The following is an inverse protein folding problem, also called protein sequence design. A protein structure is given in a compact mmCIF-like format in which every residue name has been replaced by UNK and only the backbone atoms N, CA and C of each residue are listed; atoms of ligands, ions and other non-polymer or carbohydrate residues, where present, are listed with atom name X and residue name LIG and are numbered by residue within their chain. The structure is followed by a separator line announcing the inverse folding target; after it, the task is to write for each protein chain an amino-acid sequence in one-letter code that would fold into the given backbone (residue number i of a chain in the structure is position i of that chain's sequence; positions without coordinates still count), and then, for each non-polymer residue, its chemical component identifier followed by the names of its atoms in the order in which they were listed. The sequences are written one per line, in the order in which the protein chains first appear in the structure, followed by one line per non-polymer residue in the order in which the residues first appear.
data_IF_272728169777
#
_entry.id   IF_272728169777
#
_cell.length_a   1.000
_cell.length_b   1.000
_cell.length_c   1.000
_cell.angle_alpha   90.00
_cell.angle_beta   90.00
_cell.angle_gamma   90.00
#
_symmetry.space_group_name_H-M   'P 1'
#
loop_
_entity.id
_entity.type
_entity.pdbx_description
1 polymer ?
#
# COMPACT_ATOMS: atom_id res chain seq x y z
N UNK A 1 -51.39 22.64 20.18
CA UNK A 1 -52.08 21.77 21.11
C UNK A 1 -51.00 22.07 21.97
N UNK A 2 -50.77 22.70 23.34
CA UNK A 2 -50.07 22.89 24.08
C UNK A 2 -49.26 22.07 24.79
N UNK A 3 -48.17 22.18 25.12
CA UNK A 3 -47.79 21.89 26.78
C UNK A 3 -45.98 22.30 26.88
N UNK A 4 -45.79 23.36 27.28
CA UNK A 4 -44.79 23.62 28.68
C UNK A 4 -43.86 23.59 28.88
N UNK A 5 -43.38 24.42 29.33
CA UNK A 5 -42.42 24.48 30.71
C UNK A 5 -41.08 24.00 30.86
N UNK A 6 -39.43 24.48 30.76
CA UNK A 6 -38.77 25.41 31.78
C UNK A 6 -38.31 24.19 33.04
N UNK A 7 -37.10 24.37 33.24
CA UNK A 7 -36.25 24.10 34.50
C UNK A 7 -35.48 22.88 34.55
N UNK A 8 -33.85 22.95 34.02
CA UNK A 8 -32.90 22.43 34.71
C UNK A 8 -32.50 23.66 36.00
N UNK A 9 -32.19 22.89 36.93
CA UNK A 9 -31.16 21.75 37.28
C UNK A 9 -31.63 21.86 39.05
N UNK A 10 -30.50 20.95 39.46
CA UNK A 10 -29.80 21.07 41.06
C UNK A 10 -28.39 20.53 41.02
N UNK A 11 -27.70 21.68 41.38
CA UNK A 11 -26.24 20.82 41.75
C UNK A 11 -26.19 20.67 43.24
N UNK A 12 -26.08 20.13 43.66
CA UNK A 12 -25.46 19.47 45.20
C UNK A 12 -24.36 19.26 45.19
N UNK A 13 -23.44 20.28 45.71
CA UNK A 13 -22.09 20.07 46.62
C UNK A 13 -21.08 18.99 46.79
N UNK A 14 -19.77 19.50 47.10
CA UNK A 14 -18.23 18.98 47.70
C UNK A 14 -19.26 18.97 48.97
N UNK A 15 -18.89 17.92 49.78
CA UNK A 15 -18.50 17.80 51.16
C UNK A 15 -16.56 17.23 51.56
N UNK A 16 -16.30 18.55 51.81
CA UNK A 16 -14.42 17.88 52.14
C UNK A 16 -14.53 16.63 53.69
N UNK A 17 -13.52 15.54 53.07
CA UNK A 17 -13.33 14.92 54.45
C UNK A 17 -11.79 15.74 54.40
N UNK A 18 -11.62 16.06 55.51
CA UNK A 18 -10.08 16.38 56.14
C UNK A 18 -9.39 15.40 57.05
N UNK A 19 -8.11 14.87 56.08
CA UNK A 19 -6.91 14.08 57.69
C UNK A 19 -7.12 12.63 58.07
N UNK A 20 -6.40 12.07 57.57
CA UNK A 20 -5.31 11.68 58.31
C UNK A 20 -4.22 10.48 57.91
N UNK A 21 -3.31 11.48 57.84
CA UNK A 21 -1.47 10.74 56.95
C UNK A 21 -1.37 10.02 58.27
N UNK A 22 -1.27 8.52 58.32
CA UNK A 22 -0.44 7.59 58.61
C UNK A 22 0.57 7.66 57.76
N UNK A 23 1.91 8.11 58.52
CA UNK A 23 3.22 7.68 57.48
C UNK A 23 3.38 6.36 57.90
N UNK A 24 4.23 5.78 57.03
CA UNK A 24 4.78 4.31 56.67
C UNK A 24 3.60 3.46 55.85
N UNK A 25 4.16 3.34 54.53
CA UNK A 25 5.01 2.41 53.50
C UNK A 25 4.87 2.94 52.11
N UNK A 26 5.73 3.47 51.99
CA UNK A 26 6.20 3.66 50.48
C UNK A 26 7.02 2.19 50.09
N UNK A 27 6.31 1.28 49.54
CA UNK A 27 7.18 -0.01 48.18
C UNK A 27 6.34 0.20 47.40
N UNK A 28 7.33 1.10 46.33
CA UNK A 28 7.07 0.36 44.98
C UNK A 28 6.09 0.10 44.19
N UNK A 29 5.03 1.33 43.51
CA UNK A 29 4.53 1.31 42.37
C UNK A 29 5.27 2.48 41.46
N UNK A 30 6.57 1.83 41.20
CA UNK A 30 7.56 2.19 39.94
C UNK A 30 6.93 1.43 38.62
N UNK A 31 6.15 2.20 37.75
CA UNK A 31 6.53 2.56 36.41
C UNK A 31 6.29 0.56 35.95
N UNK A 32 4.56 0.10 35.83
CA UNK A 32 4.33 -0.05 34.50
C UNK A 32 3.03 0.51 33.76
N UNK A 33 4.19 1.70 33.65
CA UNK A 33 3.88 2.35 32.28
C UNK A 33 3.13 1.29 30.95
N UNK A 34 2.37 0.73 30.86
CA UNK A 34 2.36 -0.27 29.37
C UNK A 34 2.52 0.50 28.56
N UNK A 35 4.18 -0.15 27.85
CA UNK A 35 4.48 0.56 26.82
C UNK A 35 4.04 -0.34 25.70
N UNK A 36 2.47 0.23 25.60
CA UNK A 36 1.91 -0.54 24.17
C UNK A 36 2.88 -0.24 22.78
N UNK A 37 3.78 -0.76 23.12
CA UNK A 37 4.26 -0.78 21.83
C UNK A 37 3.17 -0.64 20.43
N UNK A 38 3.09 0.62 20.11
CA UNK A 38 2.28 0.51 18.73
C UNK A 38 2.91 0.04 17.86
N UNK A 39 2.77 -1.47 18.05
CA UNK A 39 3.69 -2.25 17.15
C UNK A 39 3.55 -1.66 15.49
N UNK A 40 4.39 -1.02 14.41
CA UNK A 40 3.63 -0.06 13.56
C UNK A 40 3.31 -1.14 12.73
N UNK A 41 2.09 -1.10 11.60
CA UNK A 41 2.20 -1.82 10.45
C UNK A 41 3.95 -2.20 9.83
N UNK A 42 3.91 -3.94 9.45
CA UNK A 42 5.15 -3.95 9.02
C UNK A 42 5.37 -3.91 7.66
N UNK A 43 6.24 -2.88 7.42
CA UNK A 43 6.63 -2.46 5.75
C UNK A 43 7.10 -4.22 5.34
N UNK A 44 6.29 -4.36 4.32
CA UNK A 44 6.67 -5.54 3.56
C UNK A 44 7.69 -5.37 2.39
N UNK A 45 7.54 -4.20 1.55
CA UNK A 45 8.32 -3.51 0.22
C UNK A 45 7.85 -1.74 0.66
N UNK A 46 8.67 -1.11 0.20
CA UNK A 46 8.79 -0.10 -0.05
C UNK A 46 9.41 0.42 -1.21
N UNK A 47 9.35 1.00 -2.33
CA UNK A 47 10.09 1.42 -3.38
C UNK A 47 9.51 2.55 -4.60
N UNK A 48 10.90 3.29 -5.07
CA UNK A 48 10.30 4.12 -6.33
C UNK A 48 10.94 3.43 -7.46
N UNK A 49 9.84 4.30 -8.27
CA UNK A 49 9.86 3.92 -9.72
C UNK A 49 9.76 4.65 -10.35
N UNK A 50 10.97 4.90 -11.15
CA UNK A 50 11.30 5.34 -12.63
C UNK A 50 10.12 5.27 -13.34
N UNK A 51 8.96 6.39 -14.34
CA UNK A 51 7.98 6.05 -15.18
C UNK A 51 8.95 6.39 -16.69
N UNK A 52 8.82 5.91 -17.67
CA UNK A 52 9.12 6.37 -18.93
C UNK A 52 8.07 6.19 -20.22
N UNK A 53 7.36 6.85 -20.83
CA UNK A 53 6.58 7.07 -22.11
C UNK A 53 7.75 7.37 -23.16
N UNK A 54 7.87 6.15 -23.99
CA UNK A 54 8.77 5.55 -25.51
C UNK A 54 10.08 6.03 -25.00
N UNK A 55 10.60 5.50 -24.25
CA UNK A 55 12.09 5.74 -23.71
C UNK A 55 11.96 6.95 -22.76
N UNK A 56 10.89 8.22 -22.59
CA UNK A 56 11.51 9.39 -21.96
C UNK A 56 11.03 9.21 -20.98
N UNK A 57 11.80 10.10 -19.96
CA UNK A 57 11.51 10.57 -18.55
C UNK A 57 10.43 11.06 -18.29
N UNK A 58 9.17 10.16 -18.06
CA UNK A 58 7.90 11.53 -17.57
C UNK A 58 7.10 11.19 -16.65
N UNK A 59 7.90 10.72 -15.68
CA UNK A 59 7.26 10.14 -13.83
C UNK A 59 8.36 9.67 -12.84
N UNK A 60 7.37 9.71 -12.12
CA UNK A 60 7.56 8.43 -10.72
C UNK A 60 6.32 7.98 -9.87
N UNK A 61 7.11 6.62 -9.83
CA UNK A 61 5.72 5.92 -8.87
C UNK A 61 6.30 5.79 -7.60
N UNK A 62 5.59 5.97 -6.16
CA UNK A 62 5.87 5.34 -4.75
C UNK A 62 4.71 4.25 -5.04
N UNK A 63 5.50 3.05 -4.14
CA UNK A 63 4.84 2.16 -4.25
C UNK A 63 5.47 1.77 -2.35
N UNK A 64 4.00 1.04 -1.50
CA UNK A 64 4.34 0.61 -0.50
C UNK A 64 3.36 -0.20 0.14
N UNK A 65 3.71 -1.89 0.56
CA UNK A 65 3.00 -2.57 1.20
C UNK A 65 3.11 -2.82 2.06
N UNK A 66 2.46 -2.90 3.05
CA UNK A 66 2.33 -2.96 4.55
C UNK A 66 1.14 -4.30 5.10
N UNK A 67 1.79 -4.98 6.26
CA UNK A 67 0.78 -5.85 6.82
C UNK A 67 0.72 -5.66 8.12
N UNK A 68 -0.52 -5.32 8.99
CA UNK A 68 -0.52 -5.23 10.58
C UNK A 68 -0.92 -6.64 11.12
N UNK A 69 -0.56 -6.63 11.65
CA UNK A 69 -0.40 -8.53 12.89
C UNK A 69 -1.64 -8.00 13.50
N UNK A 70 -1.91 -7.36 14.10
CA UNK A 70 -2.96 -7.07 14.76
C UNK A 70 -4.44 -7.13 14.38
N UNK A 71 -4.53 -6.31 13.10
CA UNK A 71 -5.63 -6.42 12.55
C UNK A 71 -5.82 -7.12 11.66
N UNK A 72 -4.68 -8.13 10.85
CA UNK A 72 -4.51 -9.02 10.05
C UNK A 72 -4.84 -8.21 8.62
N UNK A 73 -4.37 -7.33 8.42
CA UNK A 73 -4.86 -6.17 7.18
C UNK A 73 -3.52 -6.53 6.13
N UNK A 74 -3.70 -6.32 5.16
CA UNK A 74 -2.70 -6.07 4.16
C UNK A 74 -3.34 -4.49 3.88
N UNK A 75 -2.26 -3.86 3.40
CA UNK A 75 -2.22 -2.16 2.75
C UNK A 75 -1.35 -1.96 2.24
N UNK A 76 -2.15 -1.95 0.77
CA UNK A 76 -1.23 -1.55 -0.45
C UNK A 76 -1.37 0.29 -0.41
N UNK A 77 -0.28 0.97 -0.21
CA UNK A 77 -0.13 1.90 -0.69
C UNK A 77 0.45 2.84 -2.11
N UNK A 78 0.20 3.94 -2.94
CA UNK A 78 0.81 4.30 -4.45
C UNK A 78 0.48 5.81 -4.32
N UNK A 79 1.55 6.09 -4.92
CA UNK A 79 1.75 7.53 -5.73
C UNK A 79 2.09 7.75 -6.76
N UNK A 80 1.53 8.60 -7.99
CA UNK A 80 1.99 8.20 -9.05
C UNK A 80 2.15 9.82 -9.68
N UNK A 81 3.12 10.22 -10.31
CA UNK A 81 2.70 11.97 -10.79
C UNK A 81 3.99 11.32 -12.28
N UNK A 82 2.80 11.90 -13.37
CA UNK A 82 3.58 12.07 -14.63
C UNK A 82 2.86 13.42 -15.17
N UNK A 83 4.31 13.72 -15.93
CA UNK A 83 4.04 14.83 -16.97
C UNK A 83 3.97 14.24 -18.32
N UNK A 84 3.27 14.20 -18.92
CA UNK A 84 3.04 14.37 -20.73
C UNK A 84 2.81 15.32 -21.42
N UNK A 85 2.61 15.85 -22.31
CA UNK A 85 2.15 16.02 -23.92
C UNK A 85 0.68 16.50 -23.31
N UNK A 86 -0.27 15.65 -23.02
CA UNK A 86 -1.52 15.86 -22.46
C UNK A 86 -1.47 16.51 -21.26
N UNK A 87 0.01 16.75 -20.47
CA UNK A 87 -0.24 17.61 -19.02
C UNK A 87 -0.10 16.31 -18.03
N UNK A 88 0.27 16.97 -16.62
CA UNK A 88 0.50 16.58 -15.64
C UNK A 88 -0.51 15.85 -14.98
N UNK A 89 -0.72 14.39 -14.81
CA UNK A 89 -1.46 13.21 -14.61
C UNK A 89 -0.56 13.22 -12.89
N UNK A 90 -1.62 12.98 -11.47
CA UNK A 90 -1.56 12.55 -10.06
C UNK A 90 -2.17 11.89 -9.68
N UNK A 91 -2.14 10.44 -9.54
CA UNK A 91 -2.81 9.18 -9.03
C UNK A 91 -2.47 9.12 -7.24
N UNK A 92 -3.19 8.38 -6.30
CA UNK A 92 -2.94 7.79 -5.25
C UNK A 92 -3.93 6.74 -4.83
N UNK A 93 -3.67 5.95 -4.27
CA UNK A 93 -4.44 4.60 -4.12
C UNK A 93 -3.78 4.31 -2.62
N UNK A 94 -5.08 3.90 -1.91
CA UNK A 94 -4.66 3.31 -0.37
C UNK A 94 -5.75 2.33 -0.57
N UNK A 95 -5.06 0.65 -1.19
CA UNK A 95 -6.08 -0.09 -0.77
C UNK A 95 -5.73 -1.30 0.42
N UNK A 96 -6.40 -1.60 0.92
CA UNK A 96 -6.30 -2.59 2.05
C UNK A 96 -7.80 -4.17 1.80
N UNK A 97 -6.72 -5.39 1.85
CA UNK A 97 -7.50 -6.51 2.17
C UNK A 97 -7.27 -7.40 3.39
N UNK A 98 -7.89 -8.49 3.51
CA UNK A 98 -7.39 -9.62 4.81
C UNK A 98 -6.32 -10.23 3.92
N UNK A 99 -5.98 -11.54 5.15
CA UNK A 99 -5.16 -12.37 4.76
C UNK A 99 -5.18 -13.32 3.72
N UNK A 100 -6.64 -13.39 3.26
CA UNK A 100 -7.21 -14.05 2.04
C UNK A 100 -7.53 -13.97 1.15
N UNK A 101 -6.76 -11.60 1.17
CA UNK A 101 -6.96 -11.21 -0.06
C UNK A 101 -8.45 -10.92 -0.19
N UNK A 102 -9.61 -10.86 0.43
CA UNK A 102 -10.73 -10.08 0.46
C UNK A 102 -10.64 -8.99 0.56
N UNK A 103 -11.48 -8.06 -0.25
CA UNK A 103 -11.07 -6.63 0.00
C UNK A 103 -11.68 -5.77 1.07
N UNK A 104 -11.89 -5.33 1.93
CA UNK A 104 -11.94 -4.46 2.71
C UNK A 104 -12.36 -2.95 2.55
N UNK A 105 -11.65 -2.19 1.68
CA UNK A 105 -11.66 -0.74 1.64
C UNK A 105 -10.95 -0.49 0.36
N UNK A 106 -11.13 0.50 -0.35
CA UNK A 106 -9.80 0.96 -1.03
C UNK A 106 -10.60 2.64 -0.76
N UNK A 107 -9.51 3.74 -1.16
CA UNK A 107 -9.41 5.25 -1.56
C UNK A 107 -8.28 5.12 -2.76
N UNK A 108 -8.95 5.71 -4.05
CA UNK A 108 -8.42 6.20 -4.92
C UNK A 108 -8.96 7.48 -5.29
N UNK A 109 -7.61 7.98 -5.83
CA UNK A 109 -7.44 9.82 -6.39
C UNK A 109 -6.90 10.04 -7.42
N UNK A 110 -7.06 10.51 -8.39
CA UNK A 110 -6.61 10.89 -9.98
C UNK A 110 -7.05 12.03 -9.94
N UNK A 111 -6.25 12.85 -10.77
CA UNK A 111 -6.15 14.34 -10.93
C UNK A 111 -5.40 14.26 -12.33
N UNK A 112 -6.52 14.85 -13.40
CA UNK A 112 -5.74 14.96 -14.70
C UNK A 112 -5.64 16.73 -14.95
N UNK A 113 -4.95 17.55 -14.73
CA UNK A 113 -5.00 19.02 -15.27
C UNK A 113 -5.65 19.96 -13.98
N UNK A 114 -6.78 20.27 -13.84
CA UNK A 114 -7.94 20.70 -13.32
C UNK A 114 -8.94 19.61 -12.65
N UNK A 115 -9.01 18.07 -13.39
CA UNK A 115 -10.11 16.59 -13.62
C UNK A 115 -9.82 16.33 -12.02
N UNK A 116 -10.72 16.77 -11.24
CA UNK A 116 -10.12 15.05 -10.46
C UNK A 116 -11.22 14.69 -10.13
N UNK A 117 -10.68 12.98 -9.70
CA UNK A 117 -11.93 11.92 -9.62
C UNK A 117 -11.22 11.44 -8.13
N UNK A 118 -12.34 11.26 -7.61
CA UNK A 118 -11.94 10.61 -6.40
C UNK A 118 -13.44 9.03 -6.48
N UNK A 119 -12.80 8.24 -5.57
CA UNK A 119 -13.70 6.88 -5.29
C UNK A 119 -13.02 6.36 -4.09
N UNK A 120 -14.01 6.07 -3.00
CA UNK A 120 -14.22 5.83 -1.88
C UNK A 120 -15.14 4.46 -1.81
N UNK A 121 -14.50 3.28 -1.45
CA UNK A 121 -14.69 1.69 -1.51
C UNK A 121 -15.04 2.03 -0.19
N UNK A 122 -15.98 0.80 0.25
CA UNK A 122 -16.47 -0.43 1.59
C UNK A 122 -16.79 -1.63 1.00
N UNK A 123 -16.34 -2.56 1.76
CA UNK A 123 -16.64 -4.15 1.05
C UNK A 123 -17.57 -4.73 2.83
N UNK A 124 -18.12 -5.62 2.54
CA UNK A 124 -18.86 -6.24 3.25
C UNK A 124 -19.41 -7.73 2.29
N UNK A 125 -18.30 -8.75 2.48
CA UNK A 125 -18.28 -9.55 1.89
C UNK A 125 -18.37 -9.57 -0.02
N UNK A 126 -19.09 -10.04 -0.84
CA UNK A 126 -19.50 -9.57 -1.89
C UNK A 126 -19.89 -8.05 -2.05
N UNK A 127 -20.69 -7.57 -1.39
CA UNK A 127 -21.57 -6.17 -1.46
C UNK A 127 -20.23 -5.26 -1.18
N UNK A 128 -20.09 -4.28 -2.05
CA UNK A 128 -19.40 -2.65 -2.41
C UNK A 128 -20.26 -1.73 -2.26
N UNK A 129 -19.89 -0.77 -1.74
CA UNK A 129 -20.57 -0.19 -1.38
C UNK A 129 -19.24 1.30 -1.90
N UNK A 130 -19.71 2.56 -2.95
CA UNK A 130 -18.87 3.38 -3.75
C UNK A 130 -19.40 5.02 -3.71
N UNK A 131 -18.35 5.37 -3.03
CA UNK A 131 -18.74 6.76 -3.45
C UNK A 131 -17.82 7.38 -4.29
N UNK A 132 -18.33 7.59 -5.67
CA UNK A 132 -17.67 8.60 -7.25
C UNK A 132 -17.81 10.40 -6.80
N UNK A 133 -16.87 10.73 -7.04
CA UNK A 133 -17.09 12.31 -7.22
C UNK A 133 -15.86 12.98 -7.96
N UNK A 134 -16.10 13.88 -8.74
CA UNK A 134 -15.18 14.53 -9.61
C UNK A 134 -14.93 15.62 -9.44
N UNK A 135 -15.47 16.60 -7.88
CA UNK A 135 -15.11 17.49 -7.23
C UNK A 135 -15.88 18.69 -7.60
N UNK A 136 -16.37 18.59 -8.80
CA UNK A 136 -17.55 19.55 -9.25
C UNK A 136 -19.30 19.30 -9.23
N UNK A 137 -19.57 18.10 -9.05
CA UNK A 137 -20.65 17.40 -8.96
C UNK A 137 -21.08 16.60 -8.03
N UNK A 138 -22.43 16.82 -7.63
CA UNK A 138 -22.21 15.75 -6.34
C UNK A 138 -22.10 14.41 -6.25
N UNK A 139 -21.60 13.87 -5.59
CA UNK A 139 -20.65 12.78 -5.06
C UNK A 139 -22.44 11.87 -5.37
N UNK A 140 -21.74 10.59 -6.58
CA UNK A 140 -23.01 9.22 -6.89
C UNK A 140 -22.32 8.19 -6.07
N UNK A 141 -23.31 7.91 -5.51
CA UNK A 141 -23.37 6.69 -4.05
C UNK A 141 -24.07 5.43 -4.59
N UNK A 142 -23.10 3.97 -5.14
CA UNK A 142 -23.47 3.32 -5.94
C UNK A 142 -22.88 2.21 -4.68
N UNK A 143 -24.14 0.73 -5.23
CA UNK A 143 -23.90 -0.44 -4.87
C UNK A 143 -23.62 -1.25 -5.66
N UNK A 144 -22.59 -2.15 -5.87
CA UNK A 144 -22.14 -3.89 -6.41
C UNK A 144 -21.83 -4.97 -5.80
N UNK A 145 -22.85 -5.61 -6.41
CA UNK A 145 -22.07 -7.06 -5.71
C UNK A 145 -21.41 -7.78 -6.79
N UNK A 146 -19.93 -7.66 -6.15
CA UNK A 146 -19.02 -8.68 -6.89
C UNK A 146 -19.37 -9.90 -6.97
N UNK A 147 -18.46 -10.74 -7.76
CA UNK A 147 -18.47 -12.42 -7.85
C UNK A 147 -17.56 -12.81 -6.63
N UNK A 148 -18.07 -13.80 -6.55
CA UNK A 148 -17.19 -14.68 -5.06
C UNK A 148 -15.88 -14.91 -5.37
N UNK A 149 -14.92 -14.72 -4.84
CA UNK A 149 -13.38 -14.87 -4.98
C UNK A 149 -13.18 -13.22 -5.74
N UNK A 150 -13.40 -12.65 -5.74
CA UNK A 150 -12.96 -10.92 -5.90
C UNK A 150 -12.10 -10.42 -5.47
N UNK A 151 -11.08 -9.51 -5.61
CA UNK A 151 -9.80 -8.98 -4.87
C UNK A 151 -9.54 -7.55 -5.53
N UNK A 152 -8.85 -6.72 -4.85
CA UNK A 152 -8.58 -5.34 -5.36
C UNK A 152 -7.17 -5.97 -6.03
N UNK A 153 -7.14 -4.75 -7.42
CA UNK A 153 -6.10 -5.49 -8.91
C UNK A 153 -4.60 -5.43 -8.30
N UNK A 154 -4.33 -4.61 -7.07
CA UNK A 154 -3.06 -4.06 -6.90
C UNK A 154 -2.54 -5.09 -5.71
N UNK A 155 -3.34 -6.23 -5.48
CA UNK A 155 -2.93 -7.43 -4.40
C UNK A 155 -2.91 -8.65 -5.56
N UNK A 156 -2.79 -8.31 -6.88
CA UNK A 156 -2.47 -9.18 -7.57
C UNK A 156 -1.25 -10.43 -7.69
N UNK A 157 0.13 -9.73 -6.99
CA UNK A 157 1.60 -10.47 -6.63
C UNK A 157 1.63 -11.24 -5.68
N UNK A 158 0.56 -10.54 -4.38
CA UNK A 158 0.46 -11.37 -3.37
C UNK A 158 -0.43 -12.71 -3.71
N UNK A 159 -1.87 -12.04 -4.31
CA UNK A 159 -2.00 -13.91 -4.95
C UNK A 159 -1.84 -14.78 -5.63
N UNK A 160 -0.45 -14.39 -6.62
CA UNK A 160 0.23 -15.09 -7.19
C UNK A 160 1.26 -15.66 -6.00
N UNK A 161 2.03 -15.06 -5.12
CA UNK A 161 2.92 -15.68 -4.28
C UNK A 161 1.54 -16.36 -2.94
N UNK A 162 0.54 -16.43 -2.37
CA UNK A 162 0.01 -17.41 -2.06
C UNK A 162 -0.56 -18.60 -2.49
N UNK A 163 -0.53 -18.30 -4.06
CA UNK A 163 -0.41 -19.83 -4.95
C UNK A 163 0.75 -20.84 -4.63
N UNK A 164 2.17 -20.08 -4.66
CA UNK A 164 3.03 -20.52 -5.46
C UNK A 164 3.50 -20.15 -6.85
N UNK A 165 4.70 -19.09 -7.30
CA UNK A 165 4.72 -19.00 -8.56
C UNK A 165 6.01 -20.02 -8.64
N UNK A 166 5.37 -20.43 -10.09
CA UNK A 166 6.09 -21.63 -10.92
C UNK A 166 5.62 -21.10 -12.50
N UNK A 167 6.85 -21.64 -13.42
CA UNK A 167 6.81 -21.56 -14.75
C UNK A 167 6.03 -22.11 -15.04
N UNK A 168 5.32 -21.82 -15.72
CA UNK A 168 3.93 -22.51 -16.42
C UNK A 168 2.55 -21.85 -16.54
N UNK A 169 2.74 -21.69 -14.67
CA UNK A 169 1.40 -21.60 -14.13
C UNK A 169 0.67 -20.36 -14.31
N UNK A 170 -1.09 -20.61 -14.64
CA UNK A 170 -1.43 -19.86 -15.15
C UNK A 170 -2.58 -19.28 -14.20
N UNK A 171 -2.74 -18.18 -13.93
CA UNK A 171 -3.89 -17.45 -12.89
C UNK A 171 -4.88 -16.76 -13.54
N UNK A 172 -5.90 -17.82 -13.94
CA UNK A 172 -7.29 -16.58 -14.05
C UNK A 172 -8.33 -16.37 -12.54
N UNK A 173 -8.56 -14.85 -12.82
CA UNK A 173 -8.75 -14.25 -11.79
C UNK A 173 -10.14 -12.99 -12.09
N UNK A 174 -10.75 -12.46 -10.74
CA UNK A 174 -11.29 -11.79 -10.86
C UNK A 174 -10.86 -10.42 -9.79
N UNK A 175 -10.60 -9.27 -10.66
CA UNK A 175 -9.80 -8.29 -9.69
C UNK A 175 -10.67 -7.14 -10.05
N UNK A 176 -11.24 -6.13 -8.97
CA UNK A 176 -11.31 -5.04 -9.06
C UNK A 176 -10.57 -4.14 -8.64
N UNK A 177 -10.87 -3.13 -10.43
CA UNK A 177 -9.96 -2.39 -10.96
C UNK A 177 -10.04 -1.10 -9.83
N UNK A 178 -9.32 -0.39 -9.32
CA UNK A 178 -9.49 0.69 -7.98
C UNK A 178 -9.85 2.07 -8.55
N UNK A 179 -9.47 1.73 -9.95
CA UNK A 179 -9.56 3.11 -10.55
C UNK A 179 -10.87 3.41 -10.94
N UNK A 180 -11.75 2.41 -11.26
CA UNK A 180 -13.28 2.65 -11.49
C UNK A 180 -14.42 2.35 -10.87
N UNK A 181 -13.59 0.83 -10.12
CA UNK A 181 -14.42 0.20 -9.17
C UNK A 181 -15.04 -0.99 -9.84
N UNK A 182 -15.16 -1.17 -11.02
CA UNK A 182 -15.41 -2.54 -11.59
C UNK A 182 -14.98 -3.50 -11.36
N UNK A 183 -15.51 -4.90 -11.47
CA UNK A 183 -15.02 -5.82 -11.76
C UNK A 183 -14.52 -6.55 -13.25
N UNK A 184 -13.34 -7.33 -13.26
CA UNK A 184 -13.13 -7.39 -14.47
C UNK A 184 -12.07 -8.94 -14.51
N UNK A 185 -12.17 -10.34 -15.26
CA UNK A 185 -11.73 -11.19 -15.30
C UNK A 185 -10.25 -10.89 -15.85
N UNK A 186 -9.60 -11.26 -15.74
CA UNK A 186 -7.74 -10.48 -15.79
C UNK A 186 -7.15 -12.35 -15.72
N UNK A 187 -6.08 -12.58 -16.83
CA UNK A 187 -5.34 -14.11 -16.58
C UNK A 187 -3.85 -13.42 -16.51
N UNK A 188 -2.99 -13.92 -15.68
CA UNK A 188 -1.42 -13.89 -15.39
C UNK A 188 -0.94 -15.13 -15.67
N UNK A 189 0.38 -15.04 -16.70
CA UNK A 189 1.41 -16.31 -17.21
C UNK A 189 2.54 -16.45 -16.29
N UNK A 190 3.12 -17.47 -15.67
CA UNK A 190 4.40 -17.02 -15.18
C UNK A 190 4.79 -17.79 -16.68
N UNK A 191 5.61 -16.77 -17.21
CA UNK A 191 6.16 -17.51 -18.54
C UNK A 191 7.44 -18.27 -18.65
N UNK A 192 8.36 -17.57 -17.74
CA UNK A 192 9.76 -17.86 -17.60
C UNK A 192 10.51 -17.62 -16.38
N UNK A 193 11.53 -18.32 -16.18
CA UNK A 193 12.29 -17.63 -15.32
C UNK A 193 13.96 -16.75 -15.79
N UNK A 194 13.92 -15.30 -15.55
CA UNK A 194 14.71 -14.81 -16.35
C UNK A 194 15.96 -14.21 -15.39
N UNK A 195 16.73 -13.19 -15.58
CA UNK A 195 17.56 -11.95 -14.50
C UNK A 195 16.81 -10.60 -14.95
N UNK A 196 16.23 -9.83 -14.05
CA UNK A 196 16.07 -8.53 -14.97
C UNK A 196 17.06 -7.56 -13.81
N UNK A 197 17.59 -6.80 -14.52
CA UNK A 197 18.61 -5.66 -13.39
C UNK A 197 19.71 -6.66 -12.26
N UNK A 198 19.91 -7.87 -13.25
CA UNK A 198 21.00 -8.65 -12.23
C UNK A 198 20.46 -9.06 -11.35
N UNK A 199 19.01 -9.02 -11.13
CA UNK A 199 18.39 -9.81 -10.18
C UNK A 199 17.23 -11.11 -10.46
N UNK A 200 17.35 -12.24 -10.02
CA UNK A 200 16.48 -12.95 -10.59
C UNK A 200 15.11 -13.09 -10.43
N UNK A 201 14.39 -13.37 -11.08
CA UNK A 201 12.66 -12.93 -10.98
C UNK A 201 12.08 -14.03 -12.15
N UNK A 202 10.87 -13.73 -12.16
CA UNK A 202 9.96 -14.57 -12.89
C UNK A 202 8.88 -13.20 -14.14
N UNK A 203 9.41 -13.75 -15.07
CA UNK A 203 8.86 -12.77 -16.61
C UNK A 203 6.66 -13.01 -16.24
N UNK A 204 6.19 -12.26 -16.22
CA UNK A 204 4.61 -12.35 -16.24
C UNK A 204 4.49 -11.83 -16.99
N UNK A 205 3.24 -12.43 -18.14
CA UNK A 205 2.78 -11.62 -19.11
C UNK A 205 1.10 -11.61 -18.38
N UNK A 206 0.30 -10.74 -18.09
CA UNK A 206 -0.84 -10.58 -17.14
C UNK A 206 -1.44 -9.57 -18.23
N UNK A 207 -2.94 -10.29 -18.54
CA UNK A 207 -4.18 -9.32 -19.60
C UNK A 207 -5.14 -8.90 -18.35
N UNK A 208 -5.31 -7.98 -18.21
CA UNK A 208 -6.36 -7.05 -17.70
C UNK A 208 -6.77 -6.06 -17.84
N UNK A 209 -8.62 -5.79 -18.16
CA UNK A 209 -8.87 -4.88 -18.27
C UNK A 209 -8.56 -4.20 -20.29
N UNK A 210 -8.21 -5.58 -20.96
CA UNK A 210 -8.02 -4.92 -22.35
C UNK A 210 -6.63 -4.24 -22.92
N UNK A 211 -5.48 -4.71 -21.61
CA UNK A 211 -4.31 -3.92 -21.71
C UNK A 211 -3.18 -5.12 -21.42
N UNK A 212 -2.48 -5.31 -21.87
CA UNK A 212 -1.35 -6.44 -21.73
C UNK A 212 0.23 -5.80 -21.19
N UNK A 213 0.46 -6.54 -19.84
CA UNK A 213 1.19 -6.09 -19.20
C UNK A 213 2.56 -7.22 -18.72
N UNK A 214 3.66 -7.04 -19.00
CA UNK A 214 5.06 -7.45 -19.11
C UNK A 214 5.63 -6.76 -17.76
N UNK A 215 5.46 -7.79 -16.80
CA UNK A 215 6.08 -7.55 -15.19
C UNK A 215 7.58 -8.27 -15.00
N UNK A 216 8.17 -8.08 -14.57
CA UNK A 216 9.16 -8.53 -13.77
C UNK A 216 9.54 -8.77 -12.29
N UNK A 217 9.46 -9.70 -11.69
CA UNK A 217 8.44 -10.44 -10.52
C UNK A 217 9.65 -11.10 -9.26
N UNK A 218 10.60 -10.44 -8.43
CA UNK A 218 11.77 -11.28 -7.55
C UNK A 218 10.86 -12.51 -7.39
N UNK A 219 11.40 -13.52 -6.69
CA UNK A 219 11.32 -14.82 -6.05
C UNK A 219 10.02 -13.94 -5.01
N UNK A 220 10.33 -13.10 -4.10
CA UNK A 220 9.86 -12.21 -3.00
C UNK A 220 8.53 -11.56 -3.18
N UNK A 221 8.37 -11.36 -4.88
CA UNK A 221 6.96 -10.93 -5.29
C UNK A 221 7.10 -9.59 -5.27
N UNK A 222 8.46 -8.69 -5.35
CA UNK A 222 8.49 -7.64 -5.47
C UNK A 222 8.39 -7.18 -6.99
N UNK A 223 8.30 -5.92 -7.20
CA UNK A 223 8.07 -5.86 -8.87
C UNK A 223 8.75 -5.10 -9.38
N UNK A 224 10.14 -5.61 -9.89
CA UNK A 224 11.14 -5.00 -10.55
C UNK A 224 11.00 -4.00 -11.74
N UNK A 225 10.14 -4.51 -12.76
CA UNK A 225 9.85 -3.68 -13.51
C UNK A 225 8.43 -4.03 -14.48
N UNK A 226 7.90 -3.24 -15.06
CA UNK A 226 6.80 -3.61 -16.08
C UNK A 226 6.91 -2.45 -17.32
N UNK A 227 6.47 -3.03 -18.12
CA UNK A 227 6.37 -2.71 -19.55
C UNK A 227 4.93 -2.74 -20.08
N UNK A 228 4.37 -1.95 -20.43
CA UNK A 228 3.01 -1.98 -20.83
C UNK A 228 3.13 -2.14 -22.67
N UNK A 229 3.11 -2.76 -23.74
CA UNK A 229 3.55 -2.53 -24.89
C UNK A 229 2.33 -1.64 -25.59
N UNK A 230 0.94 -1.77 -25.27
CA UNK A 230 0.06 -0.66 -26.03
C UNK A 230 0.39 0.36 -25.96
N UNK A 231 0.41 0.87 -24.60
CA UNK A 231 0.91 2.59 -24.58
C UNK A 231 2.88 2.62 -24.17
N UNK A 232 3.25 1.95 -24.70
CA UNK A 232 4.93 2.50 -24.27
C UNK A 232 5.68 2.96 -23.52
N UNK A 233 4.74 2.19 -22.41
CA UNK A 233 4.88 2.71 -20.99
C UNK A 233 5.87 1.67 -20.17
N UNK A 234 6.71 2.19 -19.40
CA UNK A 234 7.56 1.54 -18.59
C UNK A 234 7.68 1.97 -17.42
N UNK A 235 7.40 1.29 -16.23
CA UNK A 235 7.45 1.48 -14.69
C UNK A 235 8.98 0.72 -14.67
N UNK A 236 9.99 1.01 -13.84
CA UNK A 236 11.17 0.05 -13.32
C UNK A 236 11.69 0.64 -11.75
N UNK A 237 11.65 -0.71 -11.30
CA UNK A 237 12.12 -0.36 -9.73
C UNK A 237 13.47 0.38 -9.30
N UNK A 238 13.82 1.43 -8.87
CA UNK A 238 15.08 2.23 -8.69
C UNK A 238 15.49 1.89 -7.92
N UNK A 239 16.89 2.11 -7.26
CA UNK A 239 18.02 2.12 -5.76
C UNK A 239 17.92 3.22 -5.29
N UNK A 240 17.11 4.31 -5.66
CA UNK A 240 17.09 5.42 -4.42
C UNK A 240 15.82 6.27 -5.34
N UNK A 241 15.65 7.44 -4.12
CA UNK A 241 14.19 8.38 -4.81
C UNK A 241 14.78 9.22 -5.83
N UNK A 242 16.00 9.49 -5.68
CA UNK A 242 16.56 10.73 -6.98
C UNK A 242 16.65 9.83 -8.25
N UNK A 243 16.74 8.74 -8.13
CA UNK A 243 16.62 8.02 -9.68
C UNK A 243 15.93 8.02 -10.17
N UNK A 244 14.43 7.82 -9.76
CA UNK A 244 12.91 7.95 -10.02
C UNK A 244 12.56 8.96 -10.45
N UNK A 245 13.26 10.65 -9.50
CA UNK A 245 12.50 11.65 -9.90
C UNK A 245 13.28 12.40 -10.78
N UNK A 246 14.39 12.59 -10.98
CA UNK A 246 15.54 12.81 -11.90
C UNK A 246 15.02 14.59 -11.33
N UNK A 247 14.91 15.00 -10.43
CA UNK A 247 14.86 16.55 -10.28
C UNK A 247 13.09 16.82 -10.11
N UNK A 248 12.12 16.33 -10.52
CA UNK A 248 11.01 16.49 -10.42
C UNK A 248 10.84 16.59 -9.05
N UNK A 249 9.42 17.88 -8.33
CA UNK A 249 9.03 17.90 -7.73
C UNK A 249 8.10 16.96 -6.56
N UNK A 250 8.60 16.29 -5.58
CA UNK A 250 8.50 15.35 -4.73
C UNK A 250 7.35 15.83 -3.17
N UNK A 251 6.01 15.62 -3.71
CA UNK A 251 5.37 16.11 -2.52
C UNK A 251 5.11 16.08 -1.37
N UNK A 252 6.02 16.58 -0.53
CA UNK A 252 6.03 15.68 1.01
C UNK A 252 4.92 15.28 1.61
N UNK A 253 4.32 16.46 1.43
CA UNK A 253 2.66 16.67 2.53
C UNK A 253 1.88 15.82 1.94
N UNK A 254 1.86 15.41 0.38
CA UNK A 254 0.78 14.22 -0.01
C UNK A 254 1.11 13.20 0.78
N UNK A 255 2.55 12.41 0.17
CA UNK A 255 3.28 11.54 0.17
C UNK A 255 2.88 11.43 2.24
N UNK A 256 3.11 12.22 2.89
CA UNK A 256 2.70 12.03 4.78
C UNK A 256 1.28 11.93 4.86
N UNK A 257 0.66 12.87 4.29
CA UNK A 257 -0.99 12.55 4.65
C UNK A 257 -1.10 10.40 3.90
N UNK A 258 -0.81 10.31 2.83
CA UNK A 258 -0.80 9.02 2.04
C UNK A 258 0.05 7.48 3.16
N UNK A 259 1.09 8.50 3.61
CA UNK A 259 1.90 7.07 3.71
C UNK A 259 2.25 7.22 5.23
N UNK A 260 1.94 8.32 5.89
CA UNK A 260 1.99 8.78 7.60
C UNK A 260 3.28 9.40 7.64
N UNK A 261 4.64 8.99 6.54
CA UNK A 261 5.89 9.23 6.61
C UNK A 261 5.63 9.47 4.99
N UNK A 262 7.22 10.10 4.42
CA UNK A 262 7.47 10.38 3.36
C UNK A 262 8.70 8.94 3.31
N UNK A 263 8.13 7.88 2.42
CA UNK A 263 8.39 6.71 2.11
C UNK A 263 9.90 7.12 1.39
N UNK A 264 11.13 6.26 1.68
CA UNK A 264 13.00 6.09 1.15
C UNK A 264 13.09 5.11 0.65
N UNK A 265 12.28 3.88 0.14
CA UNK A 265 12.32 2.90 -0.58
C UNK A 265 13.51 2.08 -0.15
N UNK A 266 13.53 1.75 1.25
CA UNK A 266 14.17 1.10 2.44
C UNK A 266 14.38 -0.15 1.75
N UNK A 267 12.95 -0.86 1.53
CA UNK A 267 12.76 -2.20 2.02
C UNK A 267 12.19 -2.92 0.43
N UNK A 268 13.34 -3.08 0.00
CA UNK A 268 13.01 -3.50 -1.13
C UNK A 268 15.03 -4.71 -1.78
N UNK A 269 14.84 -5.33 -2.76
CA UNK A 269 16.08 -5.71 -3.59
C UNK A 269 17.59 -5.24 -3.34
N UNK A 270 17.13 -4.01 -4.05
CA UNK A 270 18.42 -3.19 -4.10
C UNK A 270 19.32 -2.75 -2.35
N UNK A 271 18.76 -2.89 -1.09
CA UNK A 271 19.06 -2.27 0.06
C UNK A 271 18.97 -3.85 0.65
N UNK A 272 18.63 -4.69 0.10
CA UNK A 272 19.30 -5.87 0.97
C UNK A 272 20.54 -6.74 0.05
N UNK A 273 21.43 -5.82 0.57
CA UNK A 273 23.25 -6.95 0.23
C UNK A 273 22.78 -7.41 1.79
N UNK A 274 23.26 -8.99 1.48
CA UNK A 274 23.42 -9.75 2.84
C UNK A 274 24.47 -8.91 3.41
N UNK A 275 24.23 -8.72 4.64
CA UNK A 275 25.50 -8.32 5.36
C UNK A 275 26.37 -9.61 5.34
N UNK A 276 27.65 -9.37 5.01
CA UNK A 276 28.74 -10.71 4.96
C UNK A 276 28.79 -11.21 6.48
N UNK A 277 28.46 -12.54 6.11
CA UNK A 277 29.40 -13.27 7.36
C UNK A 277 30.35 -13.20 7.30
N UNK A 278 31.24 -12.46 7.66
CA UNK A 278 32.55 -12.71 7.91
C UNK A 278 32.49 -12.84 9.44
N UNK A 279 31.68 -13.78 9.57
CA UNK A 279 32.80 -14.72 11.21
C UNK A 279 33.31 -15.09 11.09
N UNK A 280 34.41 -14.52 11.82
CA UNK A 280 35.69 -15.28 12.67
C UNK A 280 35.80 -16.05 12.47
N UNK A 281 37.32 -16.28 11.18
CA UNK A 281 37.90 -17.37 11.93
C UNK A 281 39.05 -16.75 12.30
N UNK A 282 39.35 -16.47 13.54
CA UNK A 282 40.26 -16.18 14.39
C UNK A 282 41.38 -17.57 14.46
N UNK A 283 42.65 -17.58 13.91
CA UNK A 283 43.66 -18.77 14.09
C UNK A 283 43.95 -19.24 15.40
N UNK A 284 43.15 -20.33 15.59
CA UNK A 284 44.13 -21.12 17.32
C UNK A 284 45.63 -20.75 16.84
N UNK A 285 46.32 -20.36 17.65
CA UNK A 285 47.76 -20.40 18.09
C UNK A 285 48.07 -21.81 18.74
N UNK A 286 48.39 -22.51 18.27
CA UNK A 286 48.97 -24.21 18.41
C UNK A 286 50.37 -23.54 19.41
N UNK A 287 50.07 -24.18 20.71
CA UNK A 287 51.14 -23.68 22.07
C UNK A 287 51.79 -24.86 21.81
N UNK A 288 53.12 -24.71 21.31
CA UNK A 288 54.30 -25.35 21.98
C UNK A 288 55.12 -25.28 23.12
#
# INVERSE_FOLDING_TARGET
MNSDFFLTPPRLFLRIIRMKISKTLIFLFFGLALLTSTLEAKTLFDGYYRIDLNDKHVGYMVIEYRYDEKTKTFTHLSFLTTTTPSGKTQESLKAQSNEKLEPLSYSYTAQVGEDLKTIDAQFKGQIMKVKITDGKTKAQNLTFKNPKGSFLSSFLTYLMLQKGISIGTKFTYKGIAEEDGNNYNGEAWVKEKTEYNSIPSYKILNKFKGDEFVSFISEKGEILGTFVPNHKLTAQLVSTPPEATKGMMVPHKTLELLFGKVPLGRTNHFIQKPVDKKAKSEPKKESK
#
